data_IF_534421631214
#
_entry.id   IF_534421631214
#
_cell.length_a   1.000
_cell.length_b   1.000
_cell.length_c   1.000
_cell.angle_alpha   90.00
_cell.angle_beta   90.00
_cell.angle_gamma   90.00
#
_symmetry.space_group_name_H-M   'P 1'
#
loop_
_entity.id
_entity.type
_entity.pdbx_description
1 polymer ?
#
# COMPACT_ATOMS: atom_id res chain seq x y z
N UNK A 1 -60.24 -34.62 47.82
CA UNK A 1 -58.92 -33.75 48.60
C UNK A 1 -57.54 -33.72 48.01
N UNK A 2 -57.73 -34.22 46.78
CA UNK A 2 -56.42 -34.03 45.54
C UNK A 2 -56.76 -32.97 44.56
N UNK A 3 -57.67 -32.20 44.74
CA UNK A 3 -57.92 -31.10 43.50
C UNK A 3 -57.61 -29.78 44.36
N UNK A 4 -57.50 -29.84 45.56
CA UNK A 4 -57.28 -28.28 45.66
C UNK A 4 -55.90 -27.91 46.21
N UNK A 5 -55.26 -29.04 46.18
CA UNK A 5 -53.69 -29.16 46.36
C UNK A 5 -52.51 -28.32 44.89
N UNK A 6 -53.19 -28.81 44.03
CA UNK A 6 -52.84 -28.46 42.61
C UNK A 6 -52.97 -26.58 41.92
N UNK A 7 -54.16 -26.27 42.80
CA UNK A 7 -54.44 -24.67 42.17
C UNK A 7 -53.55 -23.69 43.41
N UNK A 8 -53.14 -23.84 44.13
CA UNK A 8 -52.12 -23.86 45.29
C UNK A 8 -50.66 -23.31 45.04
N UNK A 9 -50.15 -24.69 44.04
CA UNK A 9 -48.81 -24.19 43.75
C UNK A 9 -48.88 -23.63 42.19
N UNK A 10 -49.64 -23.49 41.39
CA UNK A 10 -50.13 -22.56 40.07
C UNK A 10 -49.67 -20.87 40.65
N UNK A 11 -50.19 -20.83 41.64
CA UNK A 11 -50.58 -19.22 42.06
C UNK A 11 -48.72 -18.43 42.64
N UNK A 12 -48.34 -19.58 43.15
CA UNK A 12 -46.81 -19.25 43.31
C UNK A 12 -45.70 -19.13 42.09
N UNK A 13 -46.05 -19.31 40.99
CA UNK A 13 -45.52 -19.20 39.73
C UNK A 13 -45.26 -17.92 39.35
N UNK A 14 -46.25 -16.95 39.36
CA UNK A 14 -46.65 -15.53 38.99
C UNK A 14 -45.93 -14.98 39.32
N UNK A 15 -45.58 -15.02 40.68
CA UNK A 15 -44.53 -13.73 41.32
C UNK A 15 -43.53 -13.23 40.98
N UNK A 16 -42.61 -14.01 40.31
CA UNK A 16 -41.01 -14.70 40.05
C UNK A 16 -40.72 -13.24 38.44
N UNK A 17 -41.64 -12.82 37.91
CA UNK A 17 -41.15 -11.87 36.93
C UNK A 17 -41.02 -10.64 37.30
N UNK A 18 -39.85 -10.31 38.70
CA UNK A 18 -39.72 -9.19 39.09
C UNK A 18 -38.99 -8.09 37.50
N UNK A 19 -38.77 -7.29 37.06
CA UNK A 19 -38.36 -6.43 36.49
C UNK A 19 -36.92 -6.46 36.40
N UNK A 20 -35.65 -7.29 35.64
CA UNK A 20 -34.88 -6.94 35.69
C UNK A 20 -34.88 -5.73 34.45
N UNK A 21 -34.37 -4.66 35.36
CA UNK A 21 -34.32 -3.08 34.66
C UNK A 21 -32.76 -3.69 33.86
N UNK A 22 -33.28 -4.41 32.66
CA UNK A 22 -31.75 -3.65 31.75
C UNK A 22 -31.14 -2.46 31.99
N UNK A 23 -29.89 -2.86 32.62
CA UNK A 23 -29.10 -1.34 32.68
C UNK A 23 -28.98 -0.91 31.31
N UNK A 24 -28.97 0.19 30.78
CA UNK A 24 -28.57 0.02 29.07
C UNK A 24 -27.13 0.00 29.20
N UNK A 25 -26.76 -1.19 28.08
CA UNK A 25 -25.53 -1.40 27.44
C UNK A 25 -25.15 -0.21 27.14
N UNK A 26 -24.17 0.14 28.36
CA UNK A 26 -23.33 1.40 27.40
C UNK A 26 -22.40 0.90 26.38
N UNK A 27 -23.12 1.32 25.11
CA UNK A 27 -22.31 1.08 23.98
C UNK A 27 -21.00 2.01 23.91
N UNK A 28 -19.72 1.19 24.56
CA UNK A 28 -18.62 1.90 24.60
C UNK A 28 -18.20 2.20 22.83
N UNK A 29 -18.87 3.31 22.55
CA UNK A 29 -18.87 4.14 20.81
C UNK A 29 -17.19 3.96 21.01
N UNK A 30 -16.51 3.18 19.74
CA UNK A 30 -15.57 3.10 19.64
C UNK A 30 -15.00 4.80 19.05
N UNK A 31 -14.27 5.13 20.02
CA UNK A 31 -13.37 6.75 19.25
C UNK A 31 -13.46 6.33 17.73
N UNK A 32 -14.08 7.80 17.16
CA UNK A 32 -13.88 7.88 15.98
C UNK A 32 -12.50 7.70 15.64
N UNK A 33 -11.95 7.07 14.40
CA UNK A 33 -10.52 7.15 13.98
C UNK A 33 -9.80 8.61 13.53
N UNK A 34 -8.72 8.60 14.12
CA UNK A 34 -8.04 10.02 13.93
C UNK A 34 -7.54 9.64 12.23
N UNK A 35 -8.04 10.80 11.78
CA UNK A 35 -7.58 10.85 10.53
C UNK A 35 -6.35 11.91 10.43
N UNK A 36 -5.59 11.77 9.77
CA UNK A 36 -4.77 12.81 8.97
C UNK A 36 -5.08 13.97 8.36
N UNK A 37 -4.50 14.63 8.47
CA UNK A 37 -4.82 15.91 7.12
C UNK A 37 -3.45 16.85 6.90
N UNK A 38 -2.79 16.77 6.07
CA UNK A 38 -2.20 17.39 5.40
C UNK A 38 -1.72 18.92 5.84
N UNK A 39 -0.48 19.23 5.86
CA UNK A 39 -0.54 21.16 6.10
C UNK A 39 -1.23 21.97 5.23
N UNK A 40 -1.77 23.04 5.29
CA UNK A 40 -2.22 24.10 4.96
C UNK A 40 -1.39 24.78 4.17
N UNK A 41 -1.15 25.03 3.17
CA UNK A 41 0.16 26.26 2.29
C UNK A 41 -0.33 27.54 2.93
N UNK A 42 0.92 28.31 3.26
CA UNK A 42 0.93 29.59 4.10
C UNK A 42 0.33 30.59 2.47
N UNK A 43 -0.16 31.46 2.81
CA UNK A 43 -0.96 32.84 1.58
C UNK A 43 0.57 33.34 1.25
N UNK A 44 1.42 33.25 2.01
CA UNK A 44 2.84 33.58 1.55
C UNK A 44 3.19 32.70 0.54
N UNK A 45 3.46 31.48 0.37
CA UNK A 45 3.79 31.05 -0.71
C UNK A 45 3.37 31.15 -2.29
N UNK A 46 4.30 31.84 -2.84
CA UNK A 46 3.47 31.82 -4.44
C UNK A 46 2.99 30.75 -4.79
N UNK A 47 2.23 30.70 -6.04
CA UNK A 47 1.33 29.65 -6.77
C UNK A 47 2.38 28.64 -6.89
N UNK A 48 3.51 29.31 -7.63
CA UNK A 48 4.71 28.34 -8.36
C UNK A 48 4.93 27.28 -7.50
N UNK A 49 4.99 27.71 -6.02
CA UNK A 49 6.27 26.91 -4.98
C UNK A 49 5.15 26.06 -4.35
N UNK A 50 3.78 26.40 -4.57
CA UNK A 50 2.58 25.26 -3.58
C UNK A 50 3.16 24.00 -3.88
N UNK A 51 3.74 23.46 -4.94
CA UNK A 51 3.78 22.09 -5.45
C UNK A 51 5.24 21.34 -4.81
N UNK A 52 6.19 22.27 -4.59
CA UNK A 52 7.70 22.23 -3.89
C UNK A 52 7.18 21.91 -2.45
N UNK A 53 6.61 23.01 -1.80
CA UNK A 53 6.28 23.43 -0.93
C UNK A 53 5.66 22.46 -0.05
N UNK A 54 4.44 21.74 -0.34
CA UNK A 54 3.94 20.19 -0.26
C UNK A 54 4.68 18.77 -0.69
N UNK A 55 5.44 18.91 -2.03
CA UNK A 55 6.40 17.96 -1.82
C UNK A 55 7.17 17.79 -0.39
N UNK A 56 7.41 18.88 0.20
CA UNK A 56 8.40 18.79 1.72
C UNK A 56 8.00 18.93 2.97
N UNK A 57 6.66 19.35 3.08
CA UNK A 57 6.14 19.70 4.32
C UNK A 57 4.80 18.87 4.57
N UNK A 58 4.02 18.07 3.43
CA UNK A 58 2.83 17.66 3.51
C UNK A 58 2.52 16.72 4.70
N UNK A 59 3.40 16.09 4.87
CA UNK A 59 3.43 15.34 6.97
C UNK A 59 4.24 15.86 7.64
N UNK A 60 4.26 17.06 8.05
CA UNK A 60 4.45 17.94 9.29
C UNK A 60 3.44 17.83 10.37
N UNK A 61 2.10 17.61 9.53
CA UNK A 61 1.09 17.33 10.86
C UNK A 61 1.01 15.96 11.24
N UNK A 62 1.76 14.70 10.99
CA UNK A 62 1.84 13.51 11.10
C UNK A 62 3.11 13.30 12.19
N UNK A 63 2.83 13.40 13.83
CA UNK A 63 3.82 12.73 14.42
C UNK A 63 4.64 11.60 14.29
N UNK A 64 5.56 11.00 13.69
CA UNK A 64 5.99 10.23 13.54
C UNK A 64 6.82 9.34 14.80
N UNK A 65 7.02 9.87 16.18
CA UNK A 65 7.24 9.29 17.53
C UNK A 65 5.92 8.63 17.88
N UNK A 66 4.84 9.12 18.11
CA UNK A 66 3.15 8.96 18.41
C UNK A 66 3.11 7.49 17.83
N UNK A 67 3.60 6.35 17.89
CA UNK A 67 3.20 4.74 17.71
C UNK A 67 1.80 4.25 18.15
N UNK A 68 1.09 5.71 18.73
CA UNK A 68 -0.51 5.01 19.53
C UNK A 68 -1.20 5.63 18.47
N UNK A 69 -1.00 6.40 17.49
CA UNK A 69 -1.41 6.82 16.38
C UNK A 69 -1.67 5.65 15.61
N UNK A 70 -1.06 4.56 15.44
CA UNK A 70 -1.25 3.43 14.33
C UNK A 70 -2.65 2.56 15.35
N UNK A 71 -2.72 2.49 16.33
CA UNK A 71 -3.90 1.60 16.72
C UNK A 71 -5.54 2.60 16.24
N UNK A 72 -5.18 4.22 16.07
CA UNK A 72 -6.78 4.63 16.56
C UNK A 72 -6.55 5.66 14.76
N UNK A 73 -5.40 5.20 14.05
CA UNK A 73 -5.39 5.74 12.53
C UNK A 73 -6.45 5.31 11.59
N UNK A 74 -6.91 5.54 10.59
CA UNK A 74 -7.86 4.81 9.34
C UNK A 74 -6.77 4.60 8.30
N UNK A 75 -6.49 3.55 8.51
CA UNK A 75 -5.53 3.15 7.17
C UNK A 75 -5.93 3.22 5.82
N UNK A 76 -7.14 3.34 5.84
CA UNK A 76 -7.58 3.78 4.07
C UNK A 76 -7.45 5.14 4.05
N UNK A 77 -7.64 5.93 4.97
CA UNK A 77 -7.25 7.13 4.51
C UNK A 77 -5.60 7.64 4.52
N UNK A 78 -5.24 6.91 5.51
CA UNK A 78 -3.96 6.63 5.38
C UNK A 78 -3.36 6.87 3.78
N UNK A 79 -3.15 5.67 3.60
CA UNK A 79 -3.58 4.94 1.85
C UNK A 79 -3.78 6.28 0.85
N UNK A 80 -4.85 6.54 0.95
CA UNK A 80 -5.34 7.49 0.25
C UNK A 80 -4.55 9.22 0.26
N UNK A 81 -3.99 9.20 1.49
CA UNK A 81 -3.12 10.46 1.86
C UNK A 81 -1.94 10.00 1.34
N UNK A 82 -0.82 8.82 1.12
CA UNK A 82 0.48 8.48 0.89
C UNK A 82 -0.19 8.94 -0.84
N UNK A 83 -0.79 8.22 -1.48
CA UNK A 83 -1.23 8.07 -3.39
C UNK A 83 -1.45 9.54 -3.70
N UNK A 84 -2.43 10.66 -2.63
CA UNK A 84 -2.36 11.91 -2.52
C UNK A 84 -1.37 12.24 -2.72
N UNK A 85 -0.31 12.55 -1.46
CA UNK A 85 1.18 12.30 -1.61
C UNK A 85 1.76 12.27 -2.76
N UNK A 86 1.85 11.22 -3.18
CA UNK A 86 2.74 10.54 -4.83
C UNK A 86 2.52 11.24 -6.23
N UNK A 87 1.42 11.20 -5.74
CA UNK A 87 0.33 11.82 -7.15
C UNK A 87 0.54 13.45 -7.66
N UNK A 88 -0.03 13.87 -6.79
CA UNK A 88 0.07 15.76 -6.90
C UNK A 88 1.16 16.46 -6.77
N UNK A 89 2.31 15.64 -5.79
CA UNK A 89 3.27 16.45 -5.09
C UNK A 89 5.03 15.68 -5.50
N UNK A 90 4.97 14.52 -5.78
CA UNK A 90 6.66 13.61 -6.20
C UNK A 90 6.37 13.57 -7.29
N UNK A 91 7.94 13.90 -7.81
CA UNK A 91 7.67 13.73 -9.34
C UNK A 91 8.29 12.25 -9.70
N UNK A 92 8.02 11.48 -10.78
CA UNK A 92 8.29 10.44 -10.97
C UNK A 92 9.40 9.47 -10.85
N UNK A 93 10.58 10.16 -10.80
CA UNK A 93 11.95 10.36 -10.33
C UNK A 93 12.64 10.56 -9.22
N UNK A 94 11.43 11.59 -8.04
CA UNK A 94 11.99 12.37 -7.29
C UNK A 94 12.25 11.13 -5.75
N UNK A 95 13.34 10.27 -5.98
CA UNK A 95 13.50 9.73 -4.84
C UNK A 95 13.96 10.01 -3.62
N UNK A 96 13.90 11.14 -3.80
CA UNK A 96 14.83 11.85 -2.38
C UNK A 96 13.55 12.54 -1.18
N UNK A 97 12.37 12.53 -2.02
CA UNK A 97 10.72 12.99 -1.35
C UNK A 97 10.40 11.79 -0.46
N UNK A 98 10.51 10.18 -0.98
CA UNK A 98 10.29 8.91 -0.31
C UNK A 98 11.27 8.70 0.75
N UNK A 99 12.80 8.78 0.06
CA UNK A 99 13.75 8.40 1.50
C UNK A 99 13.61 9.50 2.13
N UNK A 100 13.42 10.86 2.30
CA UNK A 100 13.11 11.65 3.40
C UNK A 100 11.48 10.93 4.14
N UNK A 101 10.50 10.83 3.83
CA UNK A 101 9.54 10.16 4.48
C UNK A 101 10.27 8.89 4.84
N UNK A 102 10.62 7.72 4.70
CA UNK A 102 11.36 6.87 5.54
C UNK A 102 12.12 6.99 6.44
N UNK A 103 12.75 8.19 5.95
CA UNK A 103 13.63 8.62 7.34
C UNK A 103 12.80 9.33 8.67
N UNK A 104 11.80 9.75 8.10
CA UNK A 104 10.95 10.40 9.73
C UNK A 104 10.15 8.98 9.82
N UNK A 105 9.69 7.89 9.15
CA UNK A 105 8.85 6.99 9.34
C UNK A 105 9.95 6.13 10.37
N UNK A 106 11.46 5.83 9.92
CA UNK A 106 12.63 5.13 11.26
C UNK A 106 12.37 5.62 12.25
N UNK A 107 11.57 6.29 12.96
CA UNK A 107 11.73 6.89 14.16
C UNK A 107 11.26 5.74 15.21
N UNK A 108 11.12 4.41 14.79
CA UNK A 108 10.38 3.04 15.66
C UNK A 108 10.02 2.12 14.28
N UNK A 109 10.00 0.97 15.13
CA UNK A 109 9.92 -0.43 13.95
C UNK A 109 8.21 -0.13 13.74
N UNK A 110 7.60 -0.10 14.62
CA UNK A 110 5.62 0.14 14.07
C UNK A 110 5.86 1.26 12.98
N UNK A 111 6.22 2.33 13.20
CA UNK A 111 6.09 3.12 12.48
C UNK A 111 6.89 2.85 10.87
N UNK A 112 7.73 2.31 11.25
CA UNK A 112 8.96 1.89 10.32
C UNK A 112 7.80 0.40 9.02
N UNK A 113 7.40 -0.13 9.68
CA UNK A 113 6.09 -1.00 9.24
C UNK A 113 5.55 -0.59 8.41
N UNK A 114 4.54 0.16 9.46
CA UNK A 114 3.50 1.14 8.89
C UNK A 114 3.57 1.51 7.76
N UNK A 115 4.10 2.46 7.48
CA UNK A 115 4.80 3.78 6.50
C UNK A 115 5.11 2.39 4.87
N UNK A 116 6.05 1.32 5.53
CA UNK A 116 6.63 0.88 4.03
C UNK A 116 5.19 -0.04 3.60
N UNK A 117 3.96 -0.73 4.40
CA UNK A 117 2.91 -1.13 4.61
C UNK A 117 1.53 -0.44 3.11
N UNK A 118 1.92 1.27 3.75
CA UNK A 118 1.26 2.03 2.96
C UNK A 118 2.06 2.41 1.56
N UNK A 119 3.22 2.48 1.85
CA UNK A 119 4.06 2.30 0.35
C UNK A 119 4.08 1.22 -0.51
N UNK A 120 4.17 -0.51 0.02
CA UNK A 120 3.37 -1.41 -0.84
C UNK A 120 2.52 -1.24 -1.22
N UNK A 121 1.41 -0.41 -1.05
CA UNK A 121 0.14 -0.58 -1.19
C UNK A 121 -0.19 0.39 -2.58
N UNK A 122 0.71 1.79 -2.74
CA UNK A 122 0.84 2.34 -3.18
C UNK A 122 1.74 2.36 -4.39
N UNK A 123 3.02 1.95 -4.48
CA UNK A 123 3.67 2.02 -4.98
C UNK A 123 4.21 0.69 -5.27
N UNK A 124 4.03 -0.57 -5.30
CA UNK A 124 3.90 -1.83 -5.87
C UNK A 124 3.20 -2.43 -5.70
N UNK A 125 1.86 -2.09 -5.30
CA UNK A 125 0.43 -2.80 -5.70
C UNK A 125 0.68 -2.93 -7.05
N UNK A 126 0.70 -4.22 -7.85
CA UNK A 126 -0.12 -4.43 -9.64
C UNK A 126 -0.96 -3.25 -9.79
N UNK A 127 -2.41 -3.54 -8.99
CA UNK A 127 -3.60 -2.57 -9.06
C UNK A 127 -3.33 -1.02 -8.69
N UNK A 128 -2.38 -0.33 -8.10
CA UNK A 128 -2.30 0.77 -7.91
C UNK A 128 -2.30 1.97 -9.44
N UNK A 129 -2.55 2.41 -9.06
CA UNK A 129 -2.31 3.45 -10.51
C UNK A 129 -1.33 4.66 -10.12
N UNK A 130 -0.81 4.29 -9.11
CA UNK A 130 0.06 5.79 -8.56
C UNK A 130 1.98 4.45 -8.47
N UNK A 131 1.44 2.72 -8.78
CA UNK A 131 3.02 1.98 -8.76
C UNK A 131 3.80 2.46 -9.70
N UNK A 132 5.27 2.68 -9.24
CA UNK A 132 6.68 3.29 -9.27
C UNK A 132 7.49 2.62 -9.14
N UNK A 133 8.22 1.61 -9.33
CA UNK A 133 9.56 0.75 -8.78
C UNK A 133 10.77 1.95 -8.47
N UNK A 134 10.94 3.10 -9.29
CA UNK A 134 11.65 4.00 -9.26
C UNK A 134 11.32 4.89 -7.70
N UNK A 135 10.24 5.05 -6.88
CA UNK A 135 10.05 5.54 -6.04
C UNK A 135 9.79 4.42 -5.08
N UNK A 136 9.63 3.10 -5.06
CA UNK A 136 9.46 1.99 -4.41
C UNK A 136 11.18 1.85 -4.01
N UNK A 137 11.86 1.93 -4.36
CA UNK A 137 13.28 1.31 -4.13
C UNK A 137 13.71 2.14 -3.20
N UNK A 138 13.83 3.66 -2.45
CA UNK A 138 14.23 3.54 -1.26
C UNK A 138 13.14 3.42 -0.05
N UNK A 139 12.26 3.18 -0.38
CA UNK A 139 11.31 1.99 1.05
C UNK A 139 12.40 1.20 0.93
N UNK A 140 12.64 0.24 -0.04
CA UNK A 140 13.50 -0.90 0.40
C UNK A 140 14.68 -1.21 0.88
N UNK A 141 15.46 0.35 0.15
CA UNK A 141 16.58 0.55 0.72
C UNK A 141 16.65 0.75 2.37
N UNK A 142 15.88 1.52 2.74
CA UNK A 142 15.47 2.06 4.25
C UNK A 142 15.25 0.62 4.75
N UNK A 143 14.33 -0.33 4.77
CA UNK A 143 13.87 -1.26 5.21
C UNK A 143 15.12 -2.36 5.60
N UNK A 144 15.80 -2.85 4.40
CA UNK A 144 17.31 -3.21 4.14
C UNK A 144 18.37 -2.89 5.52
N UNK A 145 18.16 -1.22 5.63
CA UNK A 145 19.14 -0.76 6.48
C UNK A 145 18.71 -0.30 7.21
N UNK A 146 17.18 -0.92 7.76
CA UNK A 146 16.64 -0.23 8.97
C UNK A 146 17.36 -1.48 10.69
N UNK A 147 17.43 -0.07 11.28
CA UNK A 147 18.66 -0.90 12.70
C UNK A 147 16.97 -1.55 13.41
N UNK A 148 15.79 -1.72 13.26
CA UNK A 148 14.50 -2.23 13.99
C UNK A 148 13.83 -3.96 13.17
N UNK A 149 14.94 -4.26 11.84
CA UNK A 149 14.71 -5.28 11.42
C UNK A 149 15.31 -6.13 11.65
N UNK A 150 15.31 -7.41 11.44
CA UNK A 150 16.40 -8.56 11.98
C UNK A 150 16.89 -9.06 10.34
N UNK A 151 18.11 -10.40 10.72
CA UNK A 151 17.93 -10.63 9.18
C UNK A 151 17.14 -11.39 8.52
N UNK A 152 16.28 -12.00 9.46
CA UNK A 152 14.74 -12.42 8.49
C UNK A 152 13.82 -11.89 8.22
N UNK A 153 14.06 -10.66 8.89
CA UNK A 153 12.42 -9.54 8.04
C UNK A 153 13.21 -8.82 6.83
N UNK A 154 14.47 -8.80 7.09
CA UNK A 154 15.10 -8.27 5.53
C UNK A 154 15.25 -8.97 4.76
N UNK A 155 15.12 -10.53 4.33
CA UNK A 155 15.19 -11.58 3.43
C UNK A 155 14.47 -10.66 2.12
N UNK A 156 13.00 -10.65 2.44
CA UNK A 156 11.60 -9.64 1.35
C UNK A 156 12.36 -9.00 0.88
N UNK A 157 12.71 -7.87 1.92
CA UNK A 157 13.54 -6.46 1.36
C UNK A 157 14.27 -6.63 0.21
N UNK A 158 15.01 -7.34 0.50
CA UNK A 158 16.39 -7.24 0.03
C UNK A 158 16.29 -8.16 -1.54
N UNK A 159 15.08 -9.41 -1.63
CA UNK A 159 14.80 -9.81 -2.71
C UNK A 159 13.62 -8.70 -3.91
N UNK A 160 13.29 -8.05 -3.32
CA UNK A 160 12.58 -6.82 -3.82
C UNK A 160 13.02 -5.60 -4.36
N UNK A 161 14.29 -5.79 -3.56
CA UNK A 161 15.11 -4.28 -3.92
C UNK A 161 15.62 -4.91 -5.07
N UNK A 162 16.29 -6.08 -5.61
CA UNK A 162 17.50 -6.97 -6.26
C UNK A 162 16.17 -6.82 -7.46
N UNK A 163 14.97 -7.09 -7.28
CA UNK A 163 14.04 -7.16 -8.61
C UNK A 163 13.55 -5.78 -9.11
N UNK A 164 13.36 -4.82 -8.11
CA UNK A 164 13.17 -3.56 -8.48
C UNK A 164 14.38 -2.56 -9.34
N UNK A 165 15.47 -3.10 -8.76
CA UNK A 165 16.83 -2.10 -9.55
C UNK A 165 17.28 -3.01 -10.95
N UNK A 166 16.27 -4.18 -11.28
CA UNK A 166 16.62 -4.68 -12.76
C UNK A 166 15.79 -3.68 -13.68
N UNK A 167 16.17 -3.59 -14.65
CA UNK A 167 15.07 -3.16 -16.02
C UNK A 167 14.47 -2.16 -15.86
N UNK A 168 15.59 -1.12 -15.19
CA UNK A 168 15.19 0.43 -15.00
C UNK A 168 15.23 1.51 -16.03
N UNK A 169 14.62 2.71 -16.07
CA UNK A 169 14.96 3.39 -17.11
C UNK A 169 15.79 4.22 -17.15
N UNK A 170 16.37 4.23 -18.91
CA UNK A 170 17.45 4.48 -18.87
C UNK A 170 19.06 3.72 -18.55
N UNK A 171 18.68 2.39 -18.04
CA UNK A 171 19.73 1.08 -18.54
C UNK A 171 19.28 0.59 -18.88
N UNK A 172 20.46 -0.76 -19.52
CA UNK A 172 20.44 -1.82 -20.24
C UNK A 172 19.56 -2.85 -19.30
N UNK A 173 18.74 -3.32 -20.06
CA UNK A 173 17.67 -4.34 -20.04
C UNK A 173 17.93 -5.56 -19.75
N UNK A 174 18.08 -6.49 -18.98
CA UNK A 174 18.72 -7.68 -18.48
C UNK A 174 18.43 -8.88 -19.50
N UNK A 175 19.70 -9.22 -20.07
CA UNK A 175 19.82 -10.52 -21.01
C UNK A 175 19.06 -11.72 -20.77
N UNK A 176 18.21 -12.58 -21.67
CA UNK A 176 17.88 -13.70 -21.28
C UNK A 176 17.76 -14.53 -22.55
N UNK A 177 17.96 -15.59 -22.47
CA UNK A 177 17.65 -17.21 -23.26
C UNK A 177 15.70 -16.96 -23.44
N UNK A 178 15.66 -17.39 -24.51
CA UNK A 178 14.63 -17.87 -25.32
C UNK A 178 14.37 -19.13 -26.11
N UNK A 179 13.37 -19.37 -26.57
CA UNK A 179 13.34 -20.70 -27.20
C UNK A 179 12.34 -20.38 -28.36
N UNK A 180 12.57 -20.23 -29.49
CA UNK A 180 11.95 -19.96 -30.63
C UNK A 180 11.06 -21.18 -30.85
N UNK A 181 9.76 -21.20 -32.17
CA UNK A 181 9.08 -22.17 -32.57
C UNK A 181 9.44 -23.23 -32.96
N UNK A 182 10.51 -22.80 -33.61
CA UNK A 182 11.43 -23.91 -34.19
C UNK A 182 12.14 -24.73 -33.48
N UNK A 183 12.41 -24.17 -31.62
CA UNK A 183 13.15 -24.99 -31.15
C UNK A 183 14.35 -24.82 -30.86
N UNK A 184 14.89 -23.42 -31.67
CA UNK A 184 16.37 -22.90 -31.43
C UNK A 184 16.29 -22.04 -30.19
N UNK A 185 17.72 -21.92 -29.53
CA UNK A 185 17.37 -21.18 -28.11
C UNK A 185 18.86 -20.09 -28.52
N UNK A 186 17.82 -18.83 -28.43
CA UNK A 186 18.89 -17.03 -28.97
C UNK A 186 18.46 -16.70 -27.27
N UNK A 187 19.07 -15.39 -27.59
CA UNK A 187 19.12 -14.66 -26.51
C UNK A 187 18.62 -12.89 -27.12
N UNK A 188 18.08 -12.48 -26.01
CA UNK A 188 17.18 -11.02 -26.04
C UNK A 188 18.18 -10.24 -26.92
N UNK A 189 19.49 -10.18 -26.52
CA UNK A 189 20.82 -9.37 -27.03
C UNK A 189 21.13 -9.43 -28.91
N UNK A 190 20.39 -11.12 -28.88
CA UNK A 190 20.88 -11.05 -30.40
C UNK A 190 19.94 -10.61 -31.56
N UNK A 191 18.73 -9.90 -31.11
CA UNK A 191 17.74 -9.24 -31.63
C UNK A 191 18.08 -8.38 -32.07
N UNK A 192 18.41 -7.46 -33.69
CA UNK A 192 18.88 -6.05 -34.06
C UNK A 192 17.40 -5.49 -34.38
N UNK A 193 17.18 -4.47 -33.69
CA UNK A 193 16.09 -3.78 -34.25
C UNK A 193 16.28 -2.51 -33.51
N UNK A 194 15.48 -1.24 -33.76
CA UNK A 194 15.96 -0.09 -33.31
C UNK A 194 14.89 -0.02 -31.88
N UNK A 195 13.65 -0.46 -31.83
CA UNK A 195 13.06 -1.32 -30.70
C UNK A 195 12.59 -2.15 -30.57
N UNK A 196 12.55 -2.76 -29.37
CA UNK A 196 11.84 -4.08 -29.01
C UNK A 196 10.77 -4.31 -27.89
N UNK A 197 9.60 -4.92 -28.32
CA UNK A 197 8.68 -4.56 -27.60
C UNK A 197 8.26 -6.43 -27.16
N UNK A 198 8.51 -6.57 -26.10
CA UNK A 198 8.19 -7.46 -25.48
C UNK A 198 6.93 -7.51 -24.32
N UNK A 199 6.22 -8.31 -25.19
CA UNK A 199 4.87 -8.91 -24.96
C UNK A 199 4.53 -9.82 -24.35
N UNK A 200 4.58 -9.96 -22.96
CA UNK A 200 4.77 -11.37 -21.64
C UNK A 200 3.17 -11.83 -21.47
N UNK A 201 2.68 -12.64 -21.63
CA UNK A 201 1.47 -13.12 -21.51
C UNK A 201 1.42 -14.87 -21.03
N UNK A 202 0.17 -15.34 -20.36
CA UNK A 202 -0.40 -16.51 -20.01
C UNK A 202 -1.06 -17.04 -20.79
N UNK A 203 -0.66 -18.16 -20.99
CA UNK A 203 -1.07 -19.03 -21.91
C UNK A 203 -2.73 -19.12 -21.12
N UNK A 204 -3.66 -19.30 -22.54
CA UNK A 204 -5.20 -19.35 -22.03
C UNK A 204 -5.85 -18.08 -21.20
N UNK A 205 -5.33 -16.86 -21.61
CA UNK A 205 -5.62 -15.87 -21.10
C UNK A 205 -6.43 -14.77 -22.04
N UNK A 206 -7.57 -14.63 -22.14
CA UNK A 206 -8.49 -14.07 -22.99
C UNK A 206 -8.17 -12.73 -23.07
N UNK A 207 -7.59 -11.86 -22.52
CA UNK A 207 -7.40 -10.46 -22.60
C UNK A 207 -5.86 -10.10 -22.75
N UNK A 208 -5.09 -11.09 -22.70
CA UNK A 208 -3.94 -11.35 -23.50
C UNK A 208 -3.91 -11.45 -24.69
N UNK A 209 -4.83 -12.71 -25.24
CA UNK A 209 -5.10 -13.07 -26.69
C UNK A 209 -5.93 -11.30 -26.75
N UNK A 210 -6.69 -10.59 -26.74
CA UNK A 210 -7.23 -9.36 -27.17
C UNK A 210 -6.14 -8.25 -27.53
N UNK A 211 -5.02 -8.13 -26.50
CA UNK A 211 -4.00 -7.28 -26.28
C UNK A 211 -2.95 -7.70 -27.29
N UNK A 212 -2.73 -9.11 -27.48
CA UNK A 212 -1.86 -9.09 -28.73
C UNK A 212 -2.29 -9.05 -29.74
N UNK A 213 -3.49 -9.53 -30.52
CA UNK A 213 -4.09 -9.02 -31.69
C UNK A 213 -4.32 -7.54 -32.25
N UNK A 214 -4.82 -6.65 -30.97
CA UNK A 214 -4.54 -5.30 -31.02
C UNK A 214 -2.79 -4.98 -31.21
N UNK A 215 -2.17 -5.26 -30.51
CA UNK A 215 -0.79 -5.22 -31.09
C UNK A 215 -0.51 -5.65 -32.41
N UNK A 216 -0.88 -6.38 -32.73
CA UNK A 216 -0.20 -7.08 -34.01
C UNK A 216 -0.99 -6.45 -35.45
N UNK A 217 -1.92 -5.80 -35.08
CA UNK A 217 -2.87 -4.96 -36.03
C UNK A 217 -2.55 -3.38 -36.05
N UNK A 218 -1.80 -3.41 -34.81
CA UNK A 218 -0.97 -1.30 -34.73
C UNK A 218 -0.44 -1.29 -36.44
N UNK A 219 -0.82 -0.17 -37.25
CA UNK A 219 0.07 0.48 -37.91
C UNK A 219 1.08 1.15 -37.83
N UNK A 220 1.28 1.13 -36.08
CA UNK A 220 3.20 2.08 -35.68
C UNK A 220 3.66 0.60 -35.36
N UNK A 221 3.78 -0.66 -35.76
CA UNK A 221 4.49 -1.62 -35.17
C UNK A 221 4.69 -2.33 -36.49
#
# INVERSE_FOLDING_TARGET
MKRILWIALAALLVAACGGKKSRPAQSSARPAPRTFRAVTVPSTVPPEERRAYLRDHYWDNFDFRDTTLLAEVDTVAMVRALFAYVANFVAPDDRAAIDTLMRRASASKPMTEYFAMLAERVLHDPNSPARNDELYIPVLEALVSSPWLDRWERIAPQHDLRMASQNRIGRPANDFRYTTADGATRRMYDIRAEYLLLFINNPGCNMCKTVREAISASPML
#
